data_IF_489209557415
#
_entry.id   IF_489209557415
#
_cell.length_a   1.000
_cell.length_b   1.000
_cell.length_c   1.000
_cell.angle_alpha   90.00
_cell.angle_beta   90.00
_cell.angle_gamma   90.00
#
_symmetry.space_group_name_H-M   'P 1'
#
loop_
_entity.id
_entity.type
_entity.pdbx_description
1 polymer ?
#
# COMPACT_ATOMS: atom_id res chain seq x y z
N UNK A 1 -3.48 7.80 25.69
CA UNK A 1 -2.42 7.93 24.37
C UNK A 1 -2.24 6.56 23.72
N UNK A 2 -3.06 5.73 24.33
CA UNK A 2 -2.46 4.49 23.45
C UNK A 2 -4.01 4.76 22.04
N UNK A 3 -5.13 4.99 22.40
CA UNK A 3 -5.63 5.77 21.63
C UNK A 3 -5.15 6.05 19.93
N UNK A 4 -4.33 7.01 20.61
CA UNK A 4 -3.87 8.23 19.16
C UNK A 4 -3.44 7.68 18.25
N UNK A 5 -2.75 6.62 18.90
CA UNK A 5 -1.33 5.38 18.03
C UNK A 5 -1.95 4.53 17.29
N UNK A 6 -3.15 4.15 17.38
CA UNK A 6 -4.21 3.38 17.07
C UNK A 6 -5.39 4.24 15.75
N UNK A 7 -5.70 5.56 16.19
CA UNK A 7 -7.04 6.27 15.45
C UNK A 7 -5.98 6.99 14.59
N UNK A 8 -5.29 7.28 14.68
CA UNK A 8 -4.41 8.35 13.54
C UNK A 8 -4.01 7.25 12.55
N UNK A 9 -3.75 6.25 12.46
CA UNK A 9 -2.85 5.33 11.46
C UNK A 9 -4.77 4.49 10.58
N UNK A 10 -5.55 4.50 11.24
CA UNK A 10 -7.11 4.06 10.66
C UNK A 10 -7.77 5.38 9.94
N UNK A 11 -7.73 7.11 10.63
CA UNK A 11 -7.94 7.88 10.04
C UNK A 11 -6.98 8.24 8.61
N UNK A 12 -5.99 8.26 8.58
CA UNK A 12 -5.18 9.08 7.84
C UNK A 12 -5.43 7.72 6.56
N UNK A 13 -5.38 6.69 6.86
CA UNK A 13 -5.59 5.74 5.79
C UNK A 13 -6.33 5.67 5.32
N UNK A 14 -8.65 5.99 5.99
CA UNK A 14 -9.50 6.56 5.44
C UNK A 14 -10.07 7.28 5.02
N UNK A 15 -8.86 8.61 5.37
CA UNK A 15 -8.59 9.78 4.24
C UNK A 15 -8.72 9.49 2.92
N UNK A 16 -6.92 8.71 2.77
CA UNK A 16 -6.32 8.95 1.68
C UNK A 16 -6.72 7.32 1.09
N UNK A 17 -7.32 6.40 1.14
CA UNK A 17 -8.13 5.46 0.88
C UNK A 17 -9.10 5.73 0.14
N UNK A 18 -9.99 7.46 0.48
CA UNK A 18 -10.84 7.72 -0.27
C UNK A 18 -10.81 8.53 -0.88
N UNK A 19 -9.51 9.61 -0.64
CA UNK A 19 -9.47 10.17 -1.24
C UNK A 19 -8.58 9.61 -2.63
N UNK A 20 -7.95 8.63 -2.64
CA UNK A 20 -7.22 7.98 -3.79
C UNK A 20 -8.16 7.93 -5.59
N UNK A 21 -9.38 7.48 -4.75
CA UNK A 21 -10.65 7.02 -5.50
C UNK A 21 -10.61 8.55 -6.26
N UNK A 22 -11.15 9.53 -5.62
CA UNK A 22 -11.63 10.80 -5.29
C UNK A 22 -10.92 11.60 -6.50
N UNK A 23 -9.37 11.53 -6.89
CA UNK A 23 -8.52 12.29 -7.18
C UNK A 23 -8.38 11.57 -8.43
N UNK A 24 -8.26 10.44 -8.85
CA UNK A 24 -8.65 9.76 -10.06
C UNK A 24 -9.82 10.11 -10.72
N UNK A 25 -10.82 9.56 -10.13
CA UNK A 25 -12.21 10.42 -10.93
C UNK A 25 -12.37 11.79 -11.10
N UNK A 26 -12.02 12.74 -10.37
CA UNK A 26 -11.54 14.36 -10.39
C UNK A 26 -10.88 14.67 -11.53
N UNK A 27 -9.54 13.88 -11.59
CA UNK A 27 -8.93 13.81 -12.92
C UNK A 27 -9.42 13.40 -13.89
N UNK A 28 -10.09 12.49 -14.38
CA UNK A 28 -10.69 12.21 -15.10
C UNK A 28 -11.81 13.05 -15.40
N UNK A 29 -12.84 13.59 -14.54
CA UNK A 29 -13.75 14.91 -14.86
C UNK A 29 -13.40 16.31 -15.63
N UNK A 30 -11.66 16.47 -15.18
CA UNK A 30 -11.01 17.62 -15.65
C UNK A 30 -10.16 17.16 -17.33
N UNK A 31 -10.31 15.92 -17.41
CA UNK A 31 -10.11 15.42 -18.66
C UNK A 31 -8.59 15.17 -18.64
N UNK A 32 -8.01 14.17 -17.96
CA UNK A 32 -6.86 13.70 -17.97
C UNK A 32 -6.75 12.57 -18.53
N UNK A 33 -5.92 12.33 -19.37
CA UNK A 33 -5.48 11.28 -20.29
C UNK A 33 -5.17 10.37 -19.09
N UNK A 34 -4.97 9.00 -20.10
CA UNK A 34 -4.37 7.78 -18.98
C UNK A 34 -3.09 8.14 -18.51
N UNK A 35 -2.21 8.61 -19.07
CA UNK A 35 -1.09 8.98 -18.61
C UNK A 35 -0.47 9.88 -17.84
N UNK A 36 -1.41 11.11 -17.46
CA UNK A 36 -1.89 11.66 -16.90
C UNK A 36 -2.40 11.07 -15.15
N UNK A 37 -3.16 10.09 -15.42
CA UNK A 37 -3.60 9.29 -14.61
C UNK A 37 -2.40 8.48 -14.00
N UNK A 38 -1.28 8.02 -15.03
CA UNK A 38 -0.59 7.69 -14.77
C UNK A 38 0.57 7.85 -13.80
N UNK A 39 0.89 9.34 -14.07
CA UNK A 39 1.68 10.61 -13.44
C UNK A 39 0.96 10.51 -12.38
N UNK A 40 -0.27 10.96 -11.80
CA UNK A 40 -0.50 11.43 -10.88
C UNK A 40 -0.53 10.47 -9.59
N UNK A 41 -0.48 8.88 -10.08
CA UNK A 41 -0.67 7.61 -9.19
C UNK A 41 1.67 7.38 -8.86
N UNK A 42 2.53 8.09 -9.72
CA UNK A 42 3.95 7.80 -9.25
C UNK A 42 4.54 9.14 -8.55
N UNK A 43 4.11 10.49 -8.34
CA UNK A 43 4.22 11.36 -7.58
C UNK A 43 4.16 10.77 -6.78
N UNK A 44 3.12 10.72 -5.84
CA UNK A 44 3.09 10.25 -4.57
C UNK A 44 4.09 9.05 -3.73
N UNK A 45 4.24 8.16 -4.77
CA UNK A 45 5.81 6.92 -4.49
C UNK A 45 7.04 6.99 -4.59
N UNK A 46 7.14 8.04 -5.61
CA UNK A 46 8.56 8.73 -5.66
C UNK A 46 9.25 9.33 -4.90
N UNK A 47 8.38 10.23 -3.98
CA UNK A 47 8.53 11.51 -2.76
C UNK A 47 8.95 10.31 -1.68
N UNK A 48 7.37 9.59 -1.45
CA UNK A 48 8.18 8.75 -0.43
C UNK A 48 9.52 7.95 -0.24
N UNK A 49 9.69 7.00 -1.23
CA UNK A 49 10.58 6.44 -1.69
C UNK A 49 11.50 7.45 -1.19
N UNK A 50 11.90 8.71 -2.06
CA UNK A 50 13.21 9.53 -1.64
C UNK A 50 13.40 9.59 -0.24
N UNK A 51 12.43 10.16 0.42
CA UNK A 51 12.21 11.34 1.69
C UNK A 51 11.85 9.83 3.09
N UNK A 52 11.45 8.83 2.68
CA UNK A 52 11.20 7.57 3.71
C UNK A 52 12.73 7.64 4.69
N UNK A 53 13.55 7.35 4.15
CA UNK A 53 14.81 7.05 4.87
C UNK A 53 15.10 8.28 5.89
N UNK A 54 14.66 9.07 5.07
CA UNK A 54 15.53 10.75 5.34
C UNK A 54 14.64 10.77 6.96
N UNK A 55 13.93 10.76 6.85
CA UNK A 55 12.26 11.23 8.21
C UNK A 55 12.38 10.05 8.45
N UNK A 56 12.85 8.53 8.33
CA UNK A 56 12.51 7.43 9.45
C UNK A 56 14.37 8.27 10.18
N UNK A 57 15.76 8.22 9.74
CA UNK A 57 16.80 8.98 11.03
C UNK A 57 16.33 10.18 11.30
N UNK A 58 15.07 10.91 10.97
CA UNK A 58 15.01 11.96 11.62
C UNK A 58 14.31 12.15 12.81
N UNK A 59 13.70 10.91 12.95
CA UNK A 59 12.41 10.73 14.11
C UNK A 59 13.28 9.97 14.98
N UNK A 60 14.59 9.69 14.65
CA UNK A 60 15.89 9.39 15.92
C UNK A 60 15.68 10.35 16.95
N UNK A 61 15.62 11.87 16.20
CA UNK A 61 16.27 12.85 16.73
C UNK A 61 15.17 13.93 17.31
N UNK A 62 14.77 13.77 16.37
CA UNK A 62 13.25 14.80 16.66
C UNK A 62 12.27 13.93 17.50
N UNK A 63 11.18 14.90 17.90
CA UNK A 63 9.86 14.46 18.64
C UNK A 63 9.49 13.77 17.79
N UNK A 64 8.82 12.33 17.97
CA UNK A 64 7.59 11.55 17.03
C UNK A 64 6.35 12.60 16.68
N UNK A 65 5.93 12.95 17.93
CA UNK A 65 4.73 13.66 17.85
C UNK A 65 5.20 14.84 17.01
N UNK A 66 5.72 15.42 16.83
CA UNK A 66 6.32 16.32 16.09
C UNK A 66 5.97 16.16 14.26
N UNK A 67 6.84 15.50 14.12
CA UNK A 67 7.00 14.52 13.01
C UNK A 67 5.75 13.90 12.20
N UNK A 68 5.06 13.40 13.22
CA UNK A 68 3.31 13.13 13.14
C UNK A 68 2.58 14.15 12.50
N UNK A 69 2.84 14.95 13.70
CA UNK A 69 2.31 16.25 13.12
C UNK A 69 2.45 17.12 11.75
N UNK A 70 3.50 17.08 11.74
CA UNK A 70 4.08 17.55 10.41
C UNK A 70 3.86 16.95 8.82
N UNK A 71 3.56 15.32 9.55
CA UNK A 71 3.04 14.85 8.43
C UNK A 71 1.45 14.60 8.16
N UNK A 72 0.54 15.03 9.51
CA UNK A 72 -0.66 15.94 9.18
C UNK A 72 -0.90 16.62 8.66
N UNK A 73 -0.45 17.69 8.72
CA UNK A 73 -0.22 18.99 8.18
C UNK A 73 0.11 19.10 6.73
N UNK A 74 1.31 17.91 5.96
CA UNK A 74 0.87 18.12 4.53
C UNK A 74 -0.35 17.72 4.16
N UNK A 75 -0.72 16.24 4.32
CA UNK A 75 -2.02 15.78 4.19
C UNK A 75 -3.30 16.78 4.30
N UNK A 76 -3.42 17.95 5.54
CA UNK A 76 -4.33 18.57 5.41
C UNK A 76 -3.96 19.77 4.00
N UNK A 77 -2.96 20.56 4.12
CA UNK A 77 -2.65 21.37 3.01
C UNK A 77 -2.80 20.49 1.57
N UNK A 78 -2.50 19.21 1.50
CA UNK A 78 -3.01 18.40 -0.06
C UNK A 78 -4.14 18.60 -0.21
N UNK A 79 -4.95 18.22 0.67
CA UNK A 79 -6.49 18.26 0.99
C UNK A 79 -7.16 19.68 0.69
N UNK A 80 -6.32 20.73 0.99
CA UNK A 80 -6.91 22.10 0.81
C UNK A 80 -6.39 22.48 -0.90
N UNK A 81 -5.95 22.24 -1.07
CA UNK A 81 -5.30 22.22 -2.65
C UNK A 81 -6.02 21.23 -3.61
N UNK A 82 -7.06 20.27 -2.91
CA UNK A 82 -7.96 19.08 -3.57
C UNK A 82 -8.98 20.08 -4.16
N UNK A 83 -9.48 20.90 -2.90
CA UNK A 83 -10.43 21.42 -2.23
C UNK A 83 -10.46 22.45 -3.72
N UNK A 84 -9.78 23.08 -3.93
CA UNK A 84 -9.55 24.61 -4.57
C UNK A 84 -9.02 24.24 -5.96
N UNK A 85 -8.72 23.17 -6.33
CA UNK A 85 -8.59 22.39 -7.20
C UNK A 85 -9.39 22.96 -8.44
N UNK A 86 -9.12 22.83 -9.71
CA UNK A 86 -9.60 23.61 -11.03
C UNK A 86 -8.39 23.03 -12.15
N UNK A 87 -7.51 22.35 -12.18
CA UNK A 87 -7.08 21.98 -13.07
C UNK A 87 -5.88 20.78 -12.82
N UNK A 88 -5.37 20.06 -13.59
CA UNK A 88 -4.85 19.09 -13.44
C UNK A 88 -3.33 19.26 -12.64
N UNK A 89 -2.58 20.00 -12.76
CA UNK A 89 -1.23 20.56 -12.64
C UNK A 89 -1.68 20.71 -10.81
N UNK A 90 -2.37 21.31 -10.35
CA UNK A 90 -2.70 21.28 -8.65
C UNK A 90 -3.20 19.75 -8.28
N UNK A 91 -3.76 18.76 -9.19
CA UNK A 91 -3.93 17.51 -8.65
C UNK A 91 -2.22 16.92 -8.50
N UNK A 92 -1.36 17.02 -9.18
CA UNK A 92 0.06 16.64 -9.09
C UNK A 92 0.95 17.40 -8.15
N UNK A 93 0.62 18.55 -7.69
CA UNK A 93 0.92 19.26 -6.55
C UNK A 93 0.73 18.89 -5.07
N UNK A 94 -0.81 18.61 -5.64
CA UNK A 94 -1.23 17.43 -3.79
C UNK A 94 -0.67 16.30 -3.80
N UNK A 95 -0.43 15.81 -4.75
CA UNK A 95 0.31 14.30 -4.42
C UNK A 95 1.15 14.35 -4.23
N UNK A 96 2.25 15.10 -4.83
CA UNK A 96 3.64 15.64 -4.21
C UNK A 96 3.79 15.57 -2.42
N UNK A 97 2.94 16.48 -2.15
CA UNK A 97 2.31 16.40 -0.72
C UNK A 97 2.09 15.62 -0.06
N UNK A 98 0.95 14.73 -0.23
CA UNK A 98 0.76 13.24 0.11
C UNK A 98 1.78 12.22 0.00
N UNK A 99 2.96 12.61 -0.72
CA UNK A 99 4.16 11.68 -0.58
C UNK A 99 5.13 12.42 0.39
N UNK A 100 5.15 13.49 1.06
CA UNK A 100 5.73 14.41 1.99
C UNK A 100 5.45 13.84 3.18
N UNK A 101 3.95 13.95 3.23
CA UNK A 101 3.03 14.02 4.28
C UNK A 101 3.43 12.32 4.75
N UNK A 102 3.44 11.07 3.95
CA UNK A 102 3.56 10.01 3.66
C UNK A 102 4.83 9.26 4.55
N UNK A 103 5.94 9.97 3.87
CA UNK A 103 7.52 9.93 4.24
C UNK A 103 7.25 10.25 5.78
N UNK A 104 6.79 11.37 6.38
CA UNK A 104 6.83 11.83 7.49
C UNK A 104 5.69 10.81 8.62
N UNK A 105 4.85 10.50 8.37
CA UNK A 105 3.80 9.80 8.66
C UNK A 105 4.28 8.06 9.19
N UNK A 106 4.12 7.66 8.20
CA UNK A 106 4.53 6.42 8.50
C UNK A 106 5.84 5.61 9.35
N UNK A 107 6.88 5.77 9.12
CA UNK A 107 7.63 5.24 9.65
C UNK A 107 8.15 5.93 11.27
N UNK A 108 7.44 7.43 11.02
CA UNK A 108 7.29 7.83 12.69
C UNK A 108 6.47 6.79 13.34
N UNK A 109 4.81 6.74 12.94
CA UNK A 109 4.26 6.27 14.20
C UNK A 109 4.49 4.72 14.08
N UNK A 110 5.03 3.77 12.87
CA UNK A 110 5.81 2.59 13.38
C UNK A 110 6.83 2.45 14.46
N UNK A 111 7.94 3.15 14.15
CA UNK A 111 8.71 3.43 15.24
C UNK A 111 8.10 4.53 16.76
N UNK A 112 7.37 4.77 16.72
CA UNK A 112 6.50 5.54 17.77
C UNK A 112 5.27 3.89 18.44
N UNK A 113 4.85 3.29 18.24
CA UNK A 113 4.11 2.47 18.37
C UNK A 113 5.43 1.34 19.07
N UNK A 114 6.52 1.20 18.15
CA UNK A 114 7.21 0.17 18.85
C UNK A 114 8.03 0.07 19.96
N UNK A 115 8.19 1.69 19.95
CA UNK A 115 9.31 2.38 21.39
C UNK A 115 8.16 2.15 23.00
N UNK A 116 6.59 2.04 22.82
CA UNK A 116 6.49 2.40 23.84
C UNK A 116 6.03 1.00 24.08
N UNK A 117 5.99 -0.21 23.89
CA UNK A 117 5.55 -1.45 24.15
C UNK A 117 7.04 -2.16 24.60
N UNK A 118 6.25 -2.83 25.90
CA UNK A 118 7.46 -4.08 26.11
C UNK A 118 7.82 -4.77 24.97
N UNK A 119 8.94 -5.82 24.72
CA UNK A 119 9.05 -6.50 23.67
C UNK A 119 8.03 -8.02 23.78
N UNK A 120 7.15 -8.22 24.82
CA UNK A 120 6.51 -9.11 24.76
C UNK A 120 5.33 -8.54 24.16
N UNK A 121 4.87 -7.65 24.23
CA UNK A 121 3.26 -7.23 23.74
C UNK A 121 3.68 -6.56 22.48
N UNK A 122 4.76 -6.38 21.97
CA UNK A 122 4.82 -5.60 20.62
C UNK A 122 4.09 -6.43 19.19
N UNK A 123 4.50 -7.74 19.34
CA UNK A 123 3.64 -8.14 18.53
C UNK A 123 2.27 -8.33 18.15
N UNK A 124 1.65 -8.41 19.58
CA UNK A 124 0.07 -8.22 20.07
C UNK A 124 -0.40 -6.50 18.99
N UNK A 125 0.86 -6.04 19.39
CA UNK A 125 0.34 -4.18 19.76
C UNK A 125 0.76 -3.77 18.05
N UNK A 126 1.45 -4.26 17.64
CA UNK A 126 1.66 -3.97 16.05
C UNK A 126 0.64 -4.48 14.87
N UNK A 127 0.13 -5.79 15.34
CA UNK A 127 -1.55 -6.28 14.95
C UNK A 127 -2.45 -5.52 15.29
N UNK A 128 -2.73 -4.66 15.99
CA UNK A 128 -3.61 -3.47 16.07
C UNK A 128 -3.44 -2.60 15.70
N UNK A 129 -2.21 -2.05 15.41
CA UNK A 129 -1.50 -1.02 14.49
C UNK A 129 -1.93 -1.12 13.31
N UNK A 130 -1.54 -2.39 12.97
CA UNK A 130 -2.07 -2.94 11.34
C UNK A 130 -3.35 -3.03 10.79
N UNK A 131 -4.14 -3.57 11.79
CA UNK A 131 -5.64 -3.69 12.03
C UNK A 131 -6.56 -2.43 11.80
N UNK A 132 -6.08 -1.27 12.59
CA UNK A 132 -6.32 -0.16 12.41
C UNK A 132 -6.60 0.62 10.99
N UNK A 133 -5.27 0.42 10.61
CA UNK A 133 -4.80 1.37 8.97
C UNK A 133 -5.85 0.56 8.14
N UNK A 134 -5.73 -0.83 7.92
CA UNK A 134 -6.55 -1.87 7.42
C UNK A 134 -7.81 -1.30 7.09
N UNK A 135 -8.96 -1.58 8.29
CA UNK A 135 -9.84 -0.64 8.61
C UNK A 135 -9.79 0.50 7.72
N UNK A 136 -9.02 1.50 7.61
CA UNK A 136 -9.14 2.62 7.45
C UNK A 136 -9.48 2.49 5.45
N UNK A 137 -8.10 1.52 5.56
CA UNK A 137 -8.13 1.40 3.52
C UNK A 137 -9.41 0.61 3.51
N UNK A 138 -10.07 -0.54 4.29
CA UNK A 138 -11.45 -0.80 3.53
C UNK A 138 -12.54 0.22 3.35
N UNK A 139 -12.69 0.82 4.30
CA UNK A 139 -13.54 2.13 4.85
C UNK A 139 -13.56 2.98 3.71
N UNK A 140 -12.67 3.72 3.49
CA UNK A 140 -11.94 5.12 2.63
C UNK A 140 -12.52 5.22 1.58
N UNK A 141 -12.38 4.12 0.88
CA UNK A 141 -12.40 3.73 -0.28
C UNK A 141 -14.14 4.17 -1.28
N UNK A 142 -14.42 3.08 -0.27
CA UNK A 142 -16.27 3.10 -0.38
C UNK A 142 -16.83 4.74 0.02
N UNK A 143 -16.51 5.06 0.83
CA UNK A 143 -16.80 6.82 1.29
C UNK A 143 -16.23 7.41 0.35
N UNK A 144 -15.23 7.62 -0.06
CA UNK A 144 -14.81 8.57 -1.06
C UNK A 144 -15.52 8.25 -2.56
N UNK A 145 -16.25 6.83 -2.68
CA UNK A 145 -16.72 6.88 -4.25
C UNK A 145 -17.87 7.00 -3.51
N UNK A 146 -18.87 7.29 -2.65
CA UNK A 146 -20.04 7.44 -2.59
C UNK A 146 -20.11 9.08 -2.68
N UNK A 147 -19.12 9.68 -1.08
CA UNK A 147 -18.64 11.46 -1.23
C UNK A 147 -18.51 11.71 -2.56
N UNK A 148 -17.70 11.39 -3.56
CA UNK A 148 -17.92 12.04 -4.66
C UNK A 148 -19.11 12.13 -5.83
N UNK A 149 -19.81 10.66 -5.53
CA UNK A 149 -21.16 10.72 -6.19
C UNK A 149 -22.20 11.84 -5.42
N UNK A 150 -22.08 12.33 -4.56
CA UNK A 150 -22.69 13.21 -4.13
C UNK A 150 -22.17 14.65 -4.45
N UNK A 151 -20.86 15.39 -4.86
CA UNK A 151 -20.51 16.31 -4.85
C UNK A 151 -19.09 15.62 -5.40
N UNK A 152 -18.14 16.48 -6.44
CA UNK A 152 -17.50 16.02 -7.01
C UNK A 152 -16.07 16.20 -5.63
N UNK A 153 -16.15 17.14 -5.31
CA UNK A 153 -15.33 18.03 -3.80
C UNK A 153 -15.86 17.51 -2.96
N UNK A 154 -16.61 16.67 -2.68
CA UNK A 154 -17.05 16.38 -1.16
C UNK A 154 -15.96 15.50 -0.58
N UNK A 155 -15.46 14.70 -1.29
CA UNK A 155 -14.38 13.88 -0.68
C UNK A 155 -13.09 14.79 -0.07
N UNK A 156 -13.01 15.72 -0.90
CA UNK A 156 -11.81 16.37 -0.49
C UNK A 156 -11.79 16.97 0.85
N UNK A 157 -13.26 17.86 0.91
CA UNK A 157 -13.58 18.63 2.12
C UNK A 157 -13.74 18.00 3.30
N UNK A 158 -14.13 16.75 3.12
CA UNK A 158 -14.03 15.33 4.07
C UNK A 158 -12.34 15.70 4.63
N UNK A 159 -12.04 14.81 3.60
CA UNK A 159 -10.45 14.96 3.75
C UNK A 159 -9.84 16.06 4.60
N UNK A 160 -9.83 17.06 4.25
CA UNK A 160 -9.58 18.56 4.72
C UNK A 160 -10.46 18.29 6.39
N UNK A 161 -11.48 18.24 6.66
CA UNK A 161 -11.69 18.58 8.15
C UNK A 161 -11.61 17.28 8.91
N UNK A 162 -11.50 16.24 8.65
CA UNK A 162 -11.01 15.37 9.10
C UNK A 162 -9.31 15.07 9.54
N UNK A 163 -8.47 16.06 8.16
CA UNK A 163 -7.27 16.07 9.02
C UNK A 163 -6.99 16.81 10.21
N UNK A 164 -8.08 17.71 10.31
CA UNK A 164 -8.25 18.94 11.23
C UNK A 164 -8.14 18.11 12.18
N UNK A 165 -9.34 17.34 12.64
CA UNK A 165 -9.61 16.50 13.38
C UNK A 165 -8.30 15.64 14.24
N UNK A 166 -8.17 14.97 13.35
CA UNK A 166 -6.77 13.91 13.76
C UNK A 166 -5.70 15.22 14.25
N UNK A 167 -5.30 16.43 13.62
CA UNK A 167 -4.41 16.95 14.21
C UNK A 167 -4.64 17.42 15.45
N UNK A 168 -5.94 17.96 15.85
CA UNK A 168 -6.15 18.14 17.01
C UNK A 168 -6.07 17.11 18.22
N UNK A 169 -6.12 15.95 17.87
CA UNK A 169 -6.35 14.84 18.32
C UNK A 169 -4.99 14.60 18.85
N UNK A 170 -3.75 14.83 18.13
CA UNK A 170 -2.46 14.68 18.34
C UNK A 170 -2.05 15.92 19.31
N UNK A 171 -2.56 16.94 19.04
CA UNK A 171 -1.76 18.32 20.12
C UNK A 171 -2.37 18.04 21.09
N UNK A 172 -3.43 17.56 21.87
CA UNK A 172 -4.17 16.83 23.02
C UNK A 172 -3.27 15.51 23.51
N UNK A 173 -2.62 15.27 22.49
CA UNK A 173 -1.80 13.52 22.96
C UNK A 173 -0.92 14.49 24.08
N UNK A 174 -0.55 13.94 24.93
CA UNK A 174 0.43 13.98 26.11
C UNK A 174 1.86 14.25 25.34
N UNK A 175 2.60 15.31 25.14
CA UNK A 175 4.40 15.90 24.89
C UNK A 175 4.99 14.58 26.04
N UNK A 176 5.41 13.13 25.44
CA UNK A 176 6.15 12.55 26.24
C UNK A 176 7.75 12.71 25.68
N UNK A 177 8.57 13.57 26.36
CA UNK A 177 10.27 13.27 26.01
C UNK A 177 10.58 12.11 26.26
N UNK A 178 10.63 10.87 25.43
CA UNK A 178 11.50 9.60 25.69
C UNK A 178 12.87 10.10 25.26
N UNK A 179 13.89 10.08 26.64
CA UNK A 179 15.07 9.94 26.50
C UNK A 179 15.07 8.81 25.03
N UNK A 180 15.89 8.83 23.83
CA UNK A 180 16.26 7.85 23.59
C UNK A 180 16.69 6.78 23.85
N UNK A 181 15.84 5.85 24.30
CA UNK A 181 16.87 4.64 24.91
C UNK A 181 18.12 4.02 23.87
N UNK A 182 18.90 4.18 24.63
CA UNK A 182 20.25 3.70 23.88
C UNK A 182 19.67 2.08 24.62
N UNK A 183 18.92 1.57 23.11
CA UNK A 183 18.97 -0.47 23.11
C UNK A 183 20.42 -0.43 22.59
N UNK A 184 21.15 -0.57 23.24
CA UNK A 184 22.24 -1.56 22.77
C UNK A 184 21.50 -2.87 22.53
N UNK A 185 22.27 -3.47 21.47
CA UNK A 185 21.00 -4.80 20.86
C UNK A 185 21.75 -6.33 22.14
N UNK A 186 21.21 -5.92 22.91
CA UNK A 186 20.90 -7.36 23.80
C UNK A 186 20.13 -8.17 23.34
N UNK A 187 20.16 -9.20 23.58
CA UNK A 187 20.19 -10.68 23.75
C UNK A 187 20.38 -11.46 22.31
N UNK A 188 21.02 -12.71 22.42
CA UNK A 188 20.79 -13.36 21.61
C UNK A 188 19.44 -14.10 20.60
N UNK A 189 19.05 -14.18 19.19
CA UNK A 189 18.06 -14.64 19.23
C UNK A 189 18.06 -16.12 19.57
N UNK A 190 16.89 -16.64 20.44
CA UNK A 190 16.59 -17.69 20.64
C UNK A 190 16.17 -18.51 19.01
N UNK A 191 16.73 -18.72 18.28
CA UNK A 191 15.85 -19.81 17.50
C UNK A 191 16.76 -20.12 16.67
N UNK A 192 16.57 -21.89 16.34
CA UNK A 192 18.69 -22.78 16.47
C UNK A 192 18.68 -22.33 14.74
N UNK A 193 20.11 -22.36 13.96
CA UNK A 193 20.52 -21.67 12.99
C UNK A 193 20.26 -22.79 11.67
N UNK A 194 19.24 -23.16 11.81
CA UNK A 194 18.66 -23.44 10.57
C UNK A 194 18.50 -21.91 9.59
N UNK A 195 19.38 -21.29 8.47
CA UNK A 195 19.85 -20.63 7.53
C UNK A 195 18.04 -20.74 6.51
N UNK A 196 17.22 -19.63 6.64
CA UNK A 196 16.25 -19.91 5.78
C UNK A 196 16.75 -19.77 4.45
N UNK A 197 16.28 -20.58 3.37
CA UNK A 197 17.14 -20.43 2.15
C UNK A 197 16.84 -19.27 1.78
N UNK A 198 17.63 -18.46 1.17
CA UNK A 198 17.82 -17.17 1.01
C UNK A 198 16.91 -17.28 -0.71
N UNK A 199 16.66 -18.12 -0.97
CA UNK A 199 15.59 -18.27 -2.31
C UNK A 199 14.43 -17.97 -1.86
N UNK A 200 13.70 -18.13 -0.64
CA UNK A 200 12.38 -17.79 -0.81
C UNK A 200 12.23 -16.06 -0.31
N UNK A 201 13.05 -15.69 0.01
CA UNK A 201 13.53 -14.34 0.62
C UNK A 201 13.23 -13.34 -1.19
N UNK A 202 13.78 -14.02 -2.11
CA UNK A 202 14.15 -13.55 -3.46
C UNK A 202 12.73 -13.44 -3.92
N UNK A 203 12.37 -15.11 -4.12
CA UNK A 203 11.20 -15.25 -4.91
C UNK A 203 9.90 -14.52 -4.05
N UNK A 204 10.02 -14.53 -2.70
CA UNK A 204 8.96 -13.35 -2.14
C UNK A 204 8.84 -12.31 -2.51
N UNK A 205 9.64 -11.64 -2.80
CA UNK A 205 10.27 -10.42 -3.25
C UNK A 205 9.68 -9.64 -4.82
N UNK A 206 9.90 -11.06 -5.40
CA UNK A 206 9.54 -11.22 -6.88
C UNK A 206 8.09 -10.96 -7.24
N UNK A 207 7.75 -11.67 -6.51
CA UNK A 207 5.94 -11.83 -6.38
C UNK A 207 5.11 -10.68 -5.47
N UNK A 208 6.16 -10.05 -4.87
CA UNK A 208 5.65 -8.58 -4.12
C UNK A 208 5.38 -7.72 -5.21
N UNK A 209 6.44 -7.69 -5.60
CA UNK A 209 7.06 -6.43 -6.78
C UNK A 209 5.83 -6.76 -7.85
N UNK A 210 5.47 -7.84 -8.19
CA UNK A 210 4.48 -7.97 -9.66
C UNK A 210 3.42 -7.64 -8.89
N UNK A 211 2.43 -8.46 -7.76
CA UNK A 211 1.47 -7.89 -7.46
C UNK A 211 1.07 -6.29 -7.11
N UNK A 212 2.23 -5.26 -6.33
CA UNK A 212 2.06 -4.13 -6.05
C UNK A 212 2.01 -3.24 -7.36
N UNK A 213 2.65 -3.57 -8.37
CA UNK A 213 2.72 -3.16 -9.74
C UNK A 213 1.61 -3.33 -10.22
N UNK A 214 0.80 -4.44 -10.51
CA UNK A 214 -0.07 -4.43 -10.92
C UNK A 214 -1.57 -3.86 -10.06
N UNK A 215 -1.76 -3.80 -8.67
CA UNK A 215 -2.16 -2.93 -7.55
C UNK A 215 -2.24 -1.24 -8.63
N UNK A 216 -1.11 -1.13 -8.94
CA UNK A 216 -0.88 0.50 -9.02
C UNK A 216 -1.22 0.86 -10.55
N UNK A 217 -2.03 -0.24 -11.15
CA UNK A 217 -2.40 -0.20 -12.78
C UNK A 217 -3.79 -0.20 -12.01
N UNK A 218 -4.83 -1.31 -11.44
CA UNK A 218 -5.66 -1.20 -11.16
C UNK A 218 -6.11 -0.06 -10.29
N UNK A 219 -5.12 0.83 -9.62
CA UNK A 219 -6.03 1.97 -8.59
C UNK A 219 -6.02 3.49 -9.36
N UNK A 220 -5.21 3.15 -10.37
CA UNK A 220 -5.10 4.58 -11.07
C UNK A 220 -5.51 4.45 -12.96
N UNK A 221 -5.63 3.55 -13.24
CA UNK A 221 -6.47 3.28 -14.62
C UNK A 221 -7.03 2.55 -14.80
N UNK A 222 -7.72 1.54 -13.83
CA UNK A 222 -9.11 1.17 -13.61
C UNK A 222 -10.46 2.34 -13.51
N UNK A 223 -10.39 3.50 -12.80
CA UNK A 223 -11.17 4.34 -12.85
C UNK A 223 -11.79 4.94 -14.06
N UNK A 224 -10.91 5.25 -15.27
CA UNK A 224 -10.96 5.99 -16.28
C UNK A 224 -11.60 4.47 -17.03
N UNK A 225 -11.08 3.04 -16.78
CA UNK A 225 -12.16 2.20 -17.98
C UNK A 225 -13.50 1.96 -17.29
N UNK A 226 -13.59 1.54 -16.24
CA UNK A 226 -15.00 2.29 -15.13
C UNK A 226 -15.68 3.07 -15.66
N UNK A 227 -15.11 4.96 -15.60
CA UNK A 227 -15.97 5.37 -15.62
C UNK A 227 -16.34 5.37 -17.38
N UNK A 228 -15.62 4.79 -18.57
CA UNK A 228 -15.98 5.17 -19.95
C UNK A 228 -17.22 3.56 -20.25
N UNK A 229 -17.20 3.25 -18.76
CA UNK A 229 -18.47 1.71 -18.91
C UNK A 229 -19.64 2.38 -18.66
N UNK A 230 -19.57 3.56 -17.91
CA UNK A 230 -20.87 4.26 -17.43
C UNK A 230 -20.73 3.84 -16.07
N UNK A 231 -19.71 3.32 -15.19
CA UNK A 231 -19.51 2.71 -13.65
C UNK A 231 -19.94 4.49 -12.78
N UNK A 232 -21.21 4.05 -11.77
CA UNK A 232 -20.68 4.99 -10.81
C UNK A 232 -19.91 4.81 -9.89
N UNK A 233 -19.65 6.19 -9.16
CA UNK A 233 -18.10 6.32 -8.31
C UNK A 233 -18.66 5.73 -7.10
N UNK A 234 -19.64 5.16 -6.18
CA UNK A 234 -20.08 4.35 -5.40
C UNK A 234 -19.46 2.85 -5.67
N UNK A 235 -19.62 2.64 -6.63
CA UNK A 235 -19.42 1.22 -7.22
C UNK A 235 -17.75 0.89 -7.51
N UNK A 236 -17.56 2.07 -7.97
CA UNK A 236 -15.97 1.75 -8.01
C UNK A 236 -15.19 1.82 -6.42
N UNK A 237 -15.84 2.70 -5.58
CA UNK A 237 -15.34 2.73 -3.82
C UNK A 237 -15.34 1.09 -3.58
N UNK A 238 -16.66 0.62 -4.29
CA UNK A 238 -16.64 -0.74 -3.49
C UNK A 238 -16.08 -1.75 -3.90
N UNK A 239 -15.68 -1.60 -5.06
CA UNK A 239 -14.79 -2.79 -5.69
C UNK A 239 -13.37 -2.34 -5.10
N UNK A 240 -12.72 -1.44 -5.48
CA UNK A 240 -11.73 -1.30 -4.39
C UNK A 240 -11.69 -1.62 -3.00
N UNK A 241 -13.05 -0.90 -2.15
CA UNK A 241 -12.93 -1.66 -1.04
C UNK A 241 -13.08 -3.36 -0.03
N UNK A 242 -13.80 -4.17 -1.45
CA UNK A 242 -13.95 -5.62 -1.95
C UNK A 242 -12.42 -6.15 -1.80
N UNK A 243 -11.37 -5.55 -2.78
CA UNK A 243 -10.04 -5.67 -2.98
C UNK A 243 -9.59 -5.59 -1.66
N UNK A 244 -9.36 -4.85 -0.73
CA UNK A 244 -9.08 -4.62 0.65
C UNK A 244 -9.75 -5.17 1.63
N UNK A 245 -11.15 -5.92 1.84
CA UNK A 245 -11.03 -7.02 2.53
C UNK A 245 -10.92 -8.18 2.00
N UNK A 246 -10.69 -8.56 0.73
CA UNK A 246 -9.77 -9.98 0.77
C UNK A 246 -8.44 -9.81 1.06
N UNK A 247 -7.99 -8.69 0.71
CA UNK A 247 -6.64 -8.67 1.60
C UNK A 247 -6.99 -9.06 2.58
N UNK A 248 -7.16 -8.53 3.50
CA UNK A 248 -7.36 -8.22 5.22
C UNK A 248 -7.92 -9.51 5.54
N UNK A 249 -8.54 -10.20 4.66
CA UNK A 249 -9.10 -11.85 4.88
C UNK A 249 -7.92 -12.59 4.62
N UNK A 250 -7.58 -12.31 3.69
CA UNK A 250 -6.22 -13.63 3.48
C UNK A 250 -5.28 -12.92 4.37
N UNK A 251 -4.38 -11.78 4.96
CA UNK A 251 -3.32 -11.69 6.45
C UNK A 251 -4.31 -12.04 7.38
N UNK A 252 -5.67 -12.55 8.11
CA UNK A 252 -6.07 -13.08 8.91
C UNK A 252 -6.10 -14.34 8.85
N UNK A 253 -6.24 -15.22 7.55
CA UNK A 253 -6.54 -16.80 7.44
C UNK A 253 -5.00 -16.98 7.62
N UNK A 254 -3.67 -16.43 6.73
CA UNK A 254 -2.35 -16.56 6.92
C UNK A 254 -1.88 -16.76 8.10
N UNK A 255 -2.85 -15.88 8.80
CA UNK A 255 -1.85 -15.82 10.28
C UNK A 255 -2.41 -16.72 11.16
N UNK A 256 -3.26 -17.61 10.73
CA UNK A 256 -4.06 -18.76 11.17
C UNK A 256 -3.31 -20.16 10.77
N UNK A 257 -3.13 -20.13 9.57
CA UNK A 257 -2.12 -21.18 9.09
C UNK A 257 -0.79 -20.81 9.00
N UNK A 258 0.13 -22.50 9.23
CA UNK A 258 1.22 -22.31 9.02
C UNK A 258 2.04 -23.04 8.13
N UNK A 259 1.24 -23.45 7.19
CA UNK A 259 2.11 -24.85 6.07
C UNK A 259 2.12 -23.69 5.02
N UNK A 260 1.92 -22.40 4.73
CA UNK A 260 2.22 -21.54 3.69
C UNK A 260 3.38 -21.22 3.55
N UNK A 261 4.42 -20.75 4.56
CA UNK A 261 5.22 -20.34 4.95
C UNK A 261 6.34 -20.32 3.89
N UNK A 262 6.94 -21.80 3.18
CA UNK A 262 7.71 -22.17 2.97
C UNK A 262 7.19 -23.05 1.56
N UNK A 263 5.91 -22.84 1.44
CA UNK A 263 4.89 -23.06 0.19
C UNK A 263 5.35 -21.98 -1.11
N UNK A 264 6.35 -22.37 -2.29
CA UNK A 264 6.38 -21.93 -3.28
C UNK A 264 4.68 -22.34 -4.06
N UNK A 265 4.21 -23.01 -3.81
CA UNK A 265 3.03 -23.72 -4.67
C UNK A 265 1.62 -22.46 -4.11
N UNK A 266 1.65 -22.45 -2.50
CA UNK A 266 0.64 -21.51 -1.98
C UNK A 266 1.00 -20.26 -2.87
N UNK A 267 2.50 -19.48 -2.41
CA UNK A 267 2.50 -18.64 -3.72
C UNK A 267 2.00 -18.68 -5.02
N UNK A 268 2.72 -19.19 -5.43
CA UNK A 268 1.88 -19.05 -6.85
C UNK A 268 0.58 -19.46 -7.37
N UNK A 269 0.02 -20.06 -6.39
CA UNK A 269 -1.72 -20.27 -6.50
C UNK A 269 -2.24 -19.05 -6.30
N UNK A 270 -1.64 -18.26 -5.54
CA UNK A 270 -2.20 -17.13 -5.44
C UNK A 270 -1.91 -15.79 -6.15
N UNK A 271 -1.11 -15.98 -6.96
CA UNK A 271 -0.44 -15.03 -7.96
C UNK A 271 -1.29 -15.57 -9.25
N UNK A 272 -1.57 -16.61 -8.91
CA UNK A 272 -2.61 -17.38 -10.21
C UNK A 272 -3.90 -16.94 -9.65
N UNK A 273 -4.64 -16.50 -8.77
CA UNK A 273 -5.69 -15.84 -8.65
C UNK A 273 -5.36 -14.46 -9.03
N UNK A 274 -4.42 -13.01 -9.01
CA UNK A 274 -4.43 -12.42 -9.82
C UNK A 274 -4.22 -12.41 -10.75
N UNK A 275 -3.72 -12.93 -11.33
CA UNK A 275 -3.69 -13.14 -12.64
C UNK A 275 -4.59 -13.35 -13.57
N UNK A 276 -5.71 -14.40 -12.95
CA UNK A 276 -6.98 -14.62 -13.64
C UNK A 276 -7.92 -13.10 -13.49
N UNK A 277 -8.10 -12.39 -11.89
CA UNK A 277 -8.59 -11.17 -11.80
C UNK A 277 -8.40 -9.90 -12.75
N UNK A 278 -7.07 -10.03 -12.79
CA UNK A 278 -6.66 -8.99 -14.06
C UNK A 278 -7.09 -8.86 -15.71
N UNK A 279 -6.60 -10.69 -15.63
CA UNK A 279 -7.29 -11.02 -17.19
C UNK A 279 -8.83 -11.18 -17.01
N UNK A 280 -9.72 -11.43 -16.10
CA UNK A 280 -11.33 -10.92 -16.28
C UNK A 280 -11.32 -9.34 -16.28
N UNK A 281 -10.60 -8.43 -15.83
CA UNK A 281 -10.94 -6.93 -15.48
C UNK A 281 -10.16 -6.53 -17.63
N UNK A 282 -9.26 -7.74 -18.04
CA UNK A 282 -9.16 -7.36 -19.62
C UNK A 282 -10.07 -7.31 -20.84
N UNK A 283 -10.80 -8.41 -20.34
CA UNK A 283 -11.59 -9.29 -21.03
C UNK A 283 -13.24 -8.84 -20.99
N UNK A 284 -13.23 -8.21 -19.74
CA UNK A 284 -15.21 -7.61 -19.16
C UNK A 284 -15.25 -6.70 -19.03
N UNK A 285 -17.10 -6.09 -18.92
CA UNK A 285 -17.36 -4.85 -18.70
C UNK A 285 -18.46 -5.35 -17.95
N UNK A 286 -18.57 -6.18 -17.38
CA UNK A 286 -19.87 -6.69 -15.88
C UNK A 286 -19.37 -6.02 -15.06
N UNK A 287 -19.54 -5.92 -13.68
CA UNK A 287 -19.46 -5.10 -12.45
C UNK A 287 -19.47 -6.74 -11.49
N UNK A 288 -20.22 -7.30 -11.61
CA UNK A 288 -20.12 -8.89 -11.27
C UNK A 288 -18.55 -9.54 -11.06
N UNK A 289 -18.36 -9.76 -12.78
CA UNK A 289 -17.25 -10.24 -12.85
C UNK A 289 -15.82 -9.30 -12.33
N UNK A 290 -15.73 -7.91 -12.43
CA UNK A 290 -15.03 -7.04 -11.23
C UNK A 290 -15.00 -7.08 -10.42
N UNK A 291 -16.31 -7.61 -9.69
CA UNK A 291 -16.42 -7.58 -8.20
C UNK A 291 -15.59 -9.14 -7.97
N UNK A 292 -15.69 -10.24 -8.45
CA UNK A 292 -14.55 -11.42 -8.69
C UNK A 292 -12.89 -11.28 -9.07
N UNK A 293 -12.91 -10.24 -9.88
CA UNK A 293 -11.26 -9.74 -9.75
C UNK A 293 -11.07 -8.89 -8.60
N UNK A 294 -11.70 -8.43 -8.48
CA UNK A 294 -10.75 -7.48 -7.33
C UNK A 294 -10.92 -8.32 -5.91
N UNK A 295 -11.64 -9.35 -5.42
CA UNK A 295 -11.62 -10.51 -4.48
C UNK A 295 -10.25 -11.12 -5.03
N UNK A 296 -10.26 -12.13 -5.94
CA UNK A 296 -8.85 -12.33 -6.38
C UNK A 296 -7.46 -11.91 -6.66
N UNK A 297 -7.67 -10.94 -6.89
CA UNK A 297 -6.61 -9.82 -6.90
C UNK A 297 -5.99 -9.60 -5.67
N UNK A 298 -7.03 -8.93 -4.66
CA UNK A 298 -6.88 -8.76 -3.19
C UNK A 298 -6.39 -9.83 -2.33
N UNK A 299 -7.05 -10.88 -2.53
CA UNK A 299 -6.35 -12.42 -2.01
C UNK A 299 -4.82 -12.66 -2.54
N UNK A 300 -4.55 -12.45 -4.13
CA UNK A 300 -3.18 -12.63 -4.49
C UNK A 300 -2.13 -11.37 -3.64
N UNK A 301 -2.29 -10.15 -3.34
CA UNK A 301 -1.83 -9.38 -3.03
C UNK A 301 -1.63 -9.50 -1.11
N UNK A 302 -2.22 -10.29 -0.76
CA UNK A 302 -2.69 -10.28 0.81
C UNK A 302 -1.34 -11.61 0.92
N UNK A 303 -1.16 -12.72 -0.30
CA UNK A 303 -0.01 -13.54 0.02
C UNK A 303 0.87 -13.16 -0.41
N UNK A 304 0.98 -12.45 -1.29
CA UNK A 304 2.63 -12.16 -1.46
C UNK A 304 3.34 -11.10 -0.99
N UNK A 305 2.21 -10.09 0.03
CA UNK A 305 2.74 -9.26 0.79
C UNK A 305 3.36 -9.95 1.69
N UNK A 306 2.29 -10.70 2.55
CA UNK A 306 2.92 -11.98 3.87
C UNK A 306 4.24 -12.49 3.79
N UNK A 307 4.01 -12.78 2.69
CA UNK A 307 5.26 -14.04 1.86
C UNK A 307 6.89 -12.56 1.93
N UNK A 308 6.42 -12.19 1.45
CA UNK A 308 7.71 -11.21 1.30
C UNK A 308 8.05 -10.56 3.06
N UNK A 309 7.14 -9.76 3.54
CA UNK A 309 7.02 -9.56 4.83
C UNK A 309 7.90 -10.42 5.67
N UNK A 310 7.10 -12.26 6.13
CA UNK A 310 7.70 -13.08 6.83
C UNK A 310 8.95 -13.26 6.63
N UNK A 311 9.76 -13.66 5.58
CA UNK A 311 11.14 -13.62 5.05
C UNK A 311 11.82 -12.79 5.35
N UNK A 312 11.60 -11.51 5.43
CA UNK A 312 12.42 -10.33 5.50
C UNK A 312 12.39 -10.15 7.39
N UNK A 313 11.42 -10.63 7.91
CA UNK A 313 11.58 -9.79 9.47
C UNK A 313 12.19 -11.41 9.82
N UNK A 314 11.64 -12.89 9.35
CA UNK A 314 12.26 -13.96 10.05
C UNK A 314 13.59 -14.15 9.73
N UNK A 315 14.63 -13.40 10.10
CA UNK A 315 16.18 -13.81 10.25
C UNK A 315 16.74 -13.10 11.60
N UNK A 316 17.60 -13.73 11.98
CA UNK A 316 18.74 -13.58 12.68
C UNK A 316 19.30 -12.13 12.57
N UNK A 317 19.90 -11.84 11.29
CA UNK A 317 20.80 -10.74 11.16
C UNK A 317 20.28 -9.62 10.04
N UNK A 318 20.62 -8.92 10.21
CA UNK A 318 19.81 -7.80 9.14
C UNK A 318 18.61 -7.35 9.35
N UNK A 319 17.25 -7.65 10.09
CA UNK A 319 16.05 -7.60 9.87
C UNK A 319 16.06 -6.11 9.68
N UNK A 320 16.66 -5.09 9.87
CA UNK A 320 15.94 -3.58 9.38
C UNK A 320 16.29 -3.56 7.69
N UNK A 321 17.46 -3.83 7.69
CA UNK A 321 17.77 -3.94 5.96
C UNK A 321 17.22 -4.57 5.27
N UNK A 322 16.66 -5.57 5.48
CA UNK A 322 16.07 -6.53 5.15
C UNK A 322 14.43 -6.29 4.99
N UNK A 323 13.88 -5.35 6.10
CA UNK A 323 12.38 -4.54 5.80
C UNK A 323 12.21 -3.54 4.92
N UNK A 324 13.39 -3.18 4.82
CA UNK A 324 13.67 -1.78 4.16
C UNK A 324 13.27 -1.76 2.51
N UNK A 325 14.27 -3.00 2.18
CA UNK A 325 14.14 -3.06 0.94
C UNK A 325 12.63 -4.32 0.44
N UNK A 326 12.36 -4.84 1.34
CA UNK A 326 10.86 -5.35 1.59
C UNK A 326 10.00 -3.66 0.65
N UNK A 327 9.63 -2.73 1.41
CA UNK A 327 9.37 -1.60 1.52
C UNK A 327 10.02 -1.12 0.02
N UNK A 328 10.99 -0.83 -0.05
CA UNK A 328 11.53 -0.24 -1.51
C UNK A 328 10.86 -1.37 -2.83
N UNK A 329 11.03 -2.71 -2.96
CA UNK A 329 10.69 -3.50 -3.74
C UNK A 329 8.94 -3.08 -3.87
N UNK A 330 8.18 -3.10 -2.51
CA UNK A 330 6.66 -2.48 -2.73
C UNK A 330 6.66 -0.92 -3.29
N UNK A 331 7.24 -0.13 -2.72
CA UNK A 331 6.79 0.72 -3.23
C UNK A 331 7.14 1.16 -5.04
N UNK A 332 8.05 0.13 -5.19
CA UNK A 332 8.57 0.41 -6.72
C UNK A 332 7.54 -0.28 -7.19
N UNK A 333 7.26 -1.18 -7.35
CA UNK A 333 5.98 -1.49 -8.07
C UNK A 333 4.78 -0.59 -7.60
N UNK A 334 4.54 -0.17 -6.78
CA UNK A 334 3.46 0.34 -6.26
C UNK A 334 3.64 1.96 -7.22
N UNK A 335 4.78 2.57 -7.50
CA UNK A 335 5.03 3.72 -8.29
C UNK A 335 5.23 3.58 -10.04
N UNK A 336 5.94 2.44 -10.55
CA UNK A 336 6.01 1.77 -11.75
C UNK A 336 4.71 1.64 -12.39
N UNK A 337 3.90 0.81 -11.55
CA UNK A 337 2.48 0.15 -12.05
C UNK A 337 1.71 0.98 -12.84
N UNK A 338 1.29 2.18 -11.85
CA UNK A 338 0.37 3.59 -12.63
C UNK A 338 0.84 3.92 -13.93
N UNK A 339 2.41 4.52 -13.73
CA UNK A 339 3.19 5.38 -14.88
C UNK A 339 3.01 4.25 -15.99
N UNK A 340 3.99 3.21 -16.25
CA UNK A 340 3.90 2.12 -17.19
C UNK A 340 2.39 2.05 -17.44
N UNK A 341 1.25 2.03 -16.81
CA UNK A 341 0.17 1.54 -17.03
C UNK A 341 -0.73 2.94 -17.74
N UNK A 342 -0.34 3.70 -17.57
CA UNK A 342 -0.22 4.96 -17.93
C UNK A 342 -0.05 5.35 -19.57
N UNK A 343 1.27 4.66 -19.64
CA UNK A 343 1.98 4.97 -20.80
C UNK A 343 1.04 4.06 -21.71
N UNK A 344 1.22 2.90 -21.03
CA UNK A 344 0.54 2.13 -22.01
C UNK A 344 -1.14 2.00 -22.30
N UNK A 345 -1.61 2.51 -21.37
CA UNK A 345 -3.11 2.86 -21.75
C UNK A 345 -3.59 4.29 -22.64
N UNK A 346 -2.07 4.87 -22.89
CA UNK A 346 -2.04 6.12 -23.68
C UNK A 346 -2.33 5.55 -24.90
N UNK A 347 -1.20 4.63 -25.20
CA UNK A 347 -1.05 4.48 -26.57
C UNK A 347 -1.91 3.14 -27.58
N UNK A 348 -1.78 1.72 -26.31
CA UNK A 348 -2.24 1.20 -27.03
C UNK A 348 -4.31 0.25 -25.99
N UNK A 349 -4.56 1.62 -25.48
CA UNK A 349 -6.09 1.64 -25.32
C UNK A 349 -6.09 0.98 -23.72
N UNK A 350 -7.31 1.46 -23.04
CA UNK A 350 -7.45 1.14 -21.63
C UNK A 350 -7.40 -0.44 -21.22
N UNK A 351 -7.84 -0.99 -21.94
CA UNK A 351 -7.55 -2.33 -21.52
C UNK A 351 -5.90 -3.29 -21.35
N UNK A 352 -5.13 -2.30 -22.29
CA UNK A 352 -4.14 -3.31 -22.81
C UNK A 352 -2.99 -3.05 -21.37
N UNK A 353 -3.20 -2.36 -20.21
CA UNK A 353 -2.56 -1.79 -19.19
C UNK A 353 -2.30 -3.61 -18.43
N UNK A 354 -3.69 -4.07 -18.13
CA UNK A 354 -3.99 -5.27 -17.77
C UNK A 354 -3.73 -7.00 -18.30
N UNK A 355 -3.32 -6.83 -20.34
CA UNK A 355 -2.06 -7.12 -20.42
C UNK A 355 -0.85 -7.34 -19.98
N UNK A 356 -0.75 -5.76 -19.79
CA UNK A 356 1.05 -6.24 -19.69
C UNK A 356 1.25 -6.42 -17.97
N UNK A 357 -0.35 -6.11 -17.15
CA UNK A 357 -0.27 -6.34 -16.10
C UNK A 357 0.13 -8.43 -15.76
N UNK A 358 -0.90 -8.70 -16.74
CA UNK A 358 -0.83 -10.41 -16.60
C UNK A 358 0.63 -11.10 -17.13
N UNK A 359 1.37 -9.92 -18.32
CA UNK A 359 2.90 -11.08 -18.70
C UNK A 359 3.37 -10.96 -17.48
N UNK A 360 3.19 -8.99 -17.48
CA UNK A 360 4.35 -9.27 -15.22
C UNK A 360 4.41 -10.02 -14.57
N UNK A 361 3.19 -10.34 -14.27
CA UNK A 361 2.76 -11.90 -13.24
C UNK A 361 3.01 -12.86 -13.55
N UNK A 362 3.40 -13.36 -14.56
CA UNK A 362 2.84 -14.19 -16.07
C UNK A 362 5.25 -14.67 -15.64
N UNK A 363 5.55 -13.46 -15.61
CA UNK A 363 7.07 -13.27 -16.02
C UNK A 363 7.83 -13.57 -14.44
N UNK A 364 7.17 -12.83 -13.78
CA UNK A 364 7.50 -13.29 -12.14
C UNK A 364 7.56 -15.03 -11.44
N UNK A 365 6.14 -15.40 -12.02
CA UNK A 365 5.79 -16.41 -11.78
C UNK A 365 7.05 -17.76 -12.37
N UNK A 366 7.59 -17.20 -13.55
CA UNK A 366 8.38 -17.82 -14.46
C UNK A 366 10.32 -17.73 -14.04
N UNK A 367 10.34 -16.73 -13.05
CA UNK A 367 11.92 -16.09 -12.36
C UNK A 367 11.81 -17.16 -11.17
N UNK A 368 10.48 -17.08 -10.41
CA UNK A 368 10.38 -17.57 -9.02
C UNK A 368 11.35 -19.31 -9.24
N UNK A 369 10.05 -19.73 -10.32
CA UNK A 369 10.37 -21.45 -10.26
C UNK A 369 11.93 -21.44 -10.83
N UNK A 370 12.46 -20.58 -11.56
CA UNK A 370 13.78 -20.23 -11.77
C UNK A 370 14.38 -20.84 -11.07
N UNK A 371 14.50 -19.58 -10.07
CA UNK A 371 14.89 -19.18 -8.78
C UNK A 371 15.57 -20.62 -8.01
N UNK A 372 14.11 -21.29 -7.98
CA UNK A 372 14.04 -22.28 -7.12
C UNK A 372 14.91 -24.15 -7.75
N UNK A 373 14.52 -23.85 -8.74
CA UNK A 373 15.42 -25.09 -9.96
C UNK A 373 17.22 -24.94 -9.81
N UNK A 374 17.52 -23.61 -9.79
CA UNK A 374 19.14 -23.21 -9.78
C UNK A 374 19.77 -23.60 -7.93
N UNK A 375 18.55 -23.43 -7.14
CA UNK A 375 19.15 -23.70 -5.70
C UNK A 375 19.16 -24.93 -5.21
N UNK A 376 18.36 -25.84 -5.86
CA UNK A 376 18.00 -27.33 -6.00
C UNK A 376 19.46 -27.74 -6.55
N UNK A 377 19.52 -27.42 -7.38
CA UNK A 377 20.69 -27.90 -8.43
C UNK A 377 22.17 -27.31 -7.55
N UNK A 378 21.83 -26.80 -6.84
CA UNK A 378 23.39 -26.19 -5.57
C UNK A 378 23.47 -27.25 -4.43
N UNK A 379 21.96 -27.61 -4.00
CA UNK A 379 22.14 -28.94 -2.98
C UNK A 379 22.29 -30.21 -3.12
N UNK A 380 22.88 -29.95 -4.65
CA UNK A 380 22.64 -31.69 -4.93
C UNK A 380 24.63 -31.46 -5.14
N UNK A 381 25.60 -30.92 -4.97
CA UNK A 381 26.85 -30.27 -5.31
C UNK A 381 27.23 -30.45 -3.97
#
# INVERSE_FOLDING_TARGET
>A
MSFVLYFLPFLVDFIMGGAAIAVSLFAIFLGASPLMLGVLGFFPGIVYISLCFLFGKLSETWSRKNLVGLGLFFYILSSLILCLSSRIYQLCLSMLLIGVGAAMFWPTMEAWVAEREEKRHLAHKMGLFNASWSIGMVLGPLAGGVLFGISRKLPFYFAFFAGWVGFFILLKAASENFPAKNTTPSSKPFYPEDSIPSFYLNISRVANFTLWFSLGIVRYIFPKLATNLGMPSYLLGLLMSTLFISQTLTFYGLGLASRWQYSIYALVLFQLFALFGIGIIFGSGSFFLFFLAFVLIGAGIGMTHSSSLFHSVNTIFQRGPRVAIHETVLGTGALLGPLMGGIVAQHLGLRAPYLMACAVIGAGIIIEIFIKKLHRQKEKY
#
